data_IF_821427010254
#
_entry.id   IF_821427010254
#
_cell.length_a   1.000
_cell.length_b   1.000
_cell.length_c   1.000
_cell.angle_alpha   90.00
_cell.angle_beta   90.00
_cell.angle_gamma   90.00
#
_symmetry.space_group_name_H-M   'P 1'
#
loop_
_entity.id
_entity.type
_entity.pdbx_description
1 polymer ?
#
# COMPACT_ATOMS: atom_id res chain seq x y z
N UNK A 1 3.21 26.59 -28.84
CA UNK A 1 3.81 25.98 -29.41
C UNK A 1 5.03 26.12 -30.30
N UNK A 2 5.42 27.17 -30.89
CA UNK A 2 6.86 27.73 -31.57
C UNK A 2 7.74 27.77 -30.92
N UNK A 3 7.50 28.56 -29.56
CA UNK A 3 8.69 28.76 -28.42
C UNK A 3 8.94 26.99 -27.71
N UNK A 4 8.18 26.58 -27.91
CA UNK A 4 8.53 24.92 -27.11
C UNK A 4 9.88 24.39 -28.04
N UNK A 5 9.16 24.22 -29.20
CA UNK A 5 10.18 23.98 -30.27
C UNK A 5 11.49 24.46 -30.57
N UNK A 6 11.43 26.14 -30.45
CA UNK A 6 12.60 26.69 -30.31
C UNK A 6 13.31 26.25 -28.90
N UNK A 7 12.29 25.92 -28.20
CA UNK A 7 13.71 25.86 -26.74
C UNK A 7 14.18 24.62 -27.35
N UNK A 8 13.39 23.69 -27.50
CA UNK A 8 14.07 22.14 -27.84
C UNK A 8 15.45 22.24 -28.71
N UNK A 9 14.99 23.25 -29.88
CA UNK A 9 16.09 22.90 -31.20
C UNK A 9 17.14 23.85 -30.12
N UNK A 10 17.09 24.90 -29.49
CA UNK A 10 17.90 25.57 -28.73
C UNK A 10 18.82 24.61 -27.79
N UNK A 11 17.87 24.08 -27.26
CA UNK A 11 18.40 23.14 -26.01
C UNK A 11 19.72 21.67 -26.71
N UNK A 12 19.27 21.94 -27.99
CA UNK A 12 20.26 20.75 -29.56
C UNK A 12 21.44 21.11 -29.68
N UNK A 13 21.21 22.79 -30.40
CA UNK A 13 22.21 23.43 -30.99
C UNK A 13 23.13 23.55 -30.09
N UNK A 14 23.21 24.33 -28.89
CA UNK A 14 24.72 24.07 -27.79
C UNK A 14 25.64 22.90 -27.83
N UNK A 15 26.27 22.37 -29.04
CA UNK A 15 27.15 21.36 -29.34
C UNK A 15 28.47 20.78 -28.11
N UNK A 16 28.31 21.64 -27.15
CA UNK A 16 29.03 21.24 -25.68
C UNK A 16 28.63 20.76 -25.00
N UNK A 17 29.52 19.07 -24.78
CA UNK A 17 29.05 17.89 -24.04
C UNK A 17 28.40 18.43 -22.70
N UNK A 18 27.39 18.26 -22.67
CA UNK A 18 26.27 18.41 -21.57
C UNK A 18 26.10 17.19 -20.48
N UNK A 19 26.92 17.39 -19.27
CA UNK A 19 26.27 16.54 -18.67
C UNK A 19 24.92 16.61 -17.66
N UNK A 20 24.25 16.09 -18.28
CA UNK A 20 22.68 15.94 -17.55
C UNK A 20 22.34 15.08 -16.76
N UNK A 21 22.49 15.00 -15.56
CA UNK A 21 22.44 13.54 -14.85
C UNK A 21 20.85 13.01 -15.38
N UNK A 22 20.03 14.34 -14.68
CA UNK A 22 18.49 14.36 -14.81
C UNK A 22 18.06 14.81 -16.01
N UNK A 23 16.88 14.62 -15.78
CA UNK A 23 15.83 15.54 -17.07
C UNK A 23 14.40 14.91 -16.87
N UNK A 24 13.72 15.91 -16.41
CA UNK A 24 12.66 15.95 -16.51
C UNK A 24 11.39 16.69 -17.39
N UNK A 25 10.45 16.20 -18.58
CA UNK A 25 10.12 16.55 -19.43
C UNK A 25 8.56 16.64 -19.17
N UNK A 26 7.95 17.51 -19.28
CA UNK A 26 6.64 17.65 -19.76
C UNK A 26 5.62 18.55 -20.39
N UNK A 27 4.72 17.66 -21.42
CA UNK A 27 4.25 18.07 -22.77
C UNK A 27 2.89 18.02 -22.79
N UNK A 28 2.26 18.56 -23.78
CA UNK A 28 0.86 18.30 -24.27
C UNK A 28 1.22 16.95 -25.57
N UNK A 29 0.56 16.34 -25.47
CA UNK A 29 1.04 14.52 -26.16
C UNK A 29 0.62 14.66 -27.81
N UNK A 30 0.11 16.02 -28.48
CA UNK A 30 -0.81 16.18 -29.38
C UNK A 30 0.25 16.88 -31.00
N UNK A 31 1.54 17.15 -30.27
CA UNK A 31 1.84 18.81 -30.89
C UNK A 31 3.45 18.57 -31.56
N UNK A 32 4.42 17.76 -30.78
CA UNK A 32 5.61 17.68 -30.46
C UNK A 32 6.26 16.36 -30.59
N UNK A 33 5.54 15.50 -30.87
CA UNK A 33 5.83 14.09 -30.55
C UNK A 33 7.06 13.57 -30.83
N UNK A 34 7.23 13.74 -32.59
CA UNK A 34 8.72 13.34 -33.01
C UNK A 34 10.17 14.20 -32.51
N UNK A 35 9.85 15.83 -32.15
CA UNK A 35 11.04 16.60 -31.83
C UNK A 35 11.09 16.50 -29.81
N UNK A 36 10.39 15.69 -29.49
CA UNK A 36 10.53 14.93 -28.17
C UNK A 36 10.92 14.32 -27.95
N UNK A 37 10.94 13.17 -29.10
CA UNK A 37 11.20 11.77 -28.48
C UNK A 37 13.21 12.05 -29.15
N UNK A 38 13.36 12.66 -29.97
CA UNK A 38 14.57 13.20 -30.42
C UNK A 38 15.26 13.81 -29.27
N UNK A 39 15.12 14.30 -28.39
CA UNK A 39 15.29 14.88 -27.38
C UNK A 39 15.71 14.15 -26.26
N UNK A 40 14.79 13.21 -25.66
CA UNK A 40 14.70 12.24 -25.29
C UNK A 40 16.38 11.30 -25.52
N UNK A 41 15.77 10.83 -27.11
CA UNK A 41 16.77 9.93 -27.51
C UNK A 41 18.28 10.64 -27.01
N UNK A 42 18.17 11.55 -28.08
CA UNK A 42 19.83 12.68 -27.56
C UNK A 42 20.39 12.76 -26.30
N UNK A 43 19.04 13.19 -24.93
CA UNK A 43 19.59 13.15 -23.71
C UNK A 43 20.06 11.75 -23.20
N UNK A 44 19.44 10.76 -23.46
CA UNK A 44 19.57 9.17 -22.93
C UNK A 44 21.07 8.91 -23.73
N UNK A 45 21.31 9.20 -25.05
CA UNK A 45 22.31 8.77 -25.45
C UNK A 45 23.56 9.76 -25.83
N UNK A 46 23.47 11.03 -25.74
CA UNK A 46 24.81 11.75 -25.74
C UNK A 46 24.86 12.72 -24.93
N UNK A 47 23.81 12.57 -23.64
CA UNK A 47 23.89 13.66 -22.32
C UNK A 47 24.64 12.71 -21.09
N UNK A 48 23.94 11.77 -20.96
CA UNK A 48 24.46 10.41 -19.99
C UNK A 48 23.65 10.78 -18.84
N UNK A 49 22.11 11.28 -19.22
CA UNK A 49 20.82 11.08 -18.59
C UNK A 49 20.99 9.61 -17.29
N UNK A 50 20.78 9.71 -16.55
CA UNK A 50 20.78 8.72 -15.21
C UNK A 50 19.36 8.84 -15.08
N UNK A 51 18.63 9.72 -14.61
CA UNK A 51 17.26 10.15 -14.27
C UNK A 51 16.01 10.44 -15.34
N UNK A 52 15.27 9.52 -15.78
CA UNK A 52 14.57 10.17 -17.19
C UNK A 52 12.83 10.31 -16.41
N UNK A 53 12.41 11.92 -16.75
CA UNK A 53 11.07 11.75 -16.25
C UNK A 53 10.14 12.01 -17.49
N UNK A 54 9.16 11.84 -17.94
CA UNK A 54 8.61 12.09 -18.96
C UNK A 54 6.89 12.26 -18.94
N UNK A 55 6.44 13.54 -18.80
CA UNK A 55 4.48 13.39 -18.66
C UNK A 55 4.39 14.00 -19.82
N UNK A 56 3.50 13.34 -19.86
CA UNK A 56 2.44 13.59 -21.02
C UNK A 56 1.09 14.02 -20.80
N UNK A 57 0.88 15.05 -20.86
CA UNK A 57 -0.29 15.61 -20.32
C UNK A 57 -1.53 15.61 -21.69
N UNK A 58 -2.73 14.97 -21.57
CA UNK A 58 -3.66 15.05 -22.34
C UNK A 58 -4.56 16.26 -22.48
N UNK A 59 -5.13 16.78 -23.53
CA UNK A 59 -5.78 18.08 -23.78
C UNK A 59 -6.95 17.83 -24.23
N UNK A 60 -7.23 16.42 -24.65
CA UNK A 60 -8.67 15.91 -24.43
C UNK A 60 -9.78 15.95 -23.60
N UNK A 61 -11.31 15.88 -23.03
CA UNK A 61 -11.91 16.25 -22.37
C UNK A 61 -12.19 14.97 -22.15
N UNK A 62 -12.34 14.73 -20.73
CA UNK A 62 -12.63 13.17 -19.87
C UNK A 62 -13.39 12.04 -20.41
N UNK A 63 -14.01 12.47 -21.30
CA UNK A 63 -15.32 11.34 -22.09
C UNK A 63 -15.03 10.46 -23.35
N UNK A 64 -13.66 10.69 -23.69
CA UNK A 64 -12.96 9.66 -24.29
C UNK A 64 -11.38 8.85 -23.69
N UNK A 65 -11.71 7.58 -24.30
CA UNK A 65 -10.69 6.98 -24.15
C UNK A 65 -9.38 8.10 -23.97
N UNK A 66 -8.69 7.72 -22.75
CA UNK A 66 -7.29 8.84 -22.18
C UNK A 66 -6.11 8.17 -23.71
N UNK A 67 -5.91 9.53 -24.64
CA UNK A 67 -4.54 8.65 -25.13
C UNK A 67 -3.93 8.61 -24.24
N UNK A 68 -3.13 7.76 -24.74
CA UNK A 68 -1.51 7.78 -23.91
C UNK A 68 -0.29 7.51 -24.90
N UNK A 69 0.55 8.75 -24.64
CA UNK A 69 1.75 8.60 -25.57
C UNK A 69 2.63 7.45 -25.29
N UNK A 70 2.05 7.80 -27.03
CA UNK A 70 3.62 6.69 -27.08
C UNK A 70 4.99 6.95 -27.62
N UNK A 71 5.48 6.26 -27.84
CA UNK A 71 7.25 6.93 -27.83
C UNK A 71 7.26 6.63 -29.17
N UNK A 72 7.20 7.51 -30.44
CA UNK A 72 7.45 7.46 -32.06
C UNK A 72 8.83 6.62 -31.79
N UNK A 73 8.55 5.63 -32.71
CA UNK A 73 9.69 4.21 -33.00
C UNK A 73 9.75 3.45 -31.48
N UNK A 74 8.93 3.84 -30.84
CA UNK A 74 8.75 2.60 -29.86
C UNK A 74 10.61 2.65 -29.13
N UNK A 75 11.19 3.74 -29.26
CA UNK A 75 12.26 3.83 -28.25
C UNK A 75 12.56 5.08 -27.71
N UNK A 76 13.74 5.02 -26.37
CA UNK A 76 13.97 6.00 -25.58
C UNK A 76 15.36 6.41 -26.00
N UNK A 77 16.49 5.12 -26.95
CA UNK A 77 17.28 5.37 -26.85
C UNK A 77 17.82 4.33 -28.43
N UNK A 78 19.43 4.83 -28.68
CA UNK A 78 19.63 4.29 -29.96
C UNK A 78 20.17 2.82 -29.75
N UNK A 79 20.83 3.02 -28.36
CA UNK A 79 22.10 2.04 -27.95
C UNK A 79 21.52 2.33 -26.69
N UNK A 80 20.75 0.95 -26.11
CA UNK A 80 20.44 0.68 -24.60
C UNK A 80 21.34 0.25 -23.51
N UNK A 81 22.10 -0.66 -24.55
CA UNK A 81 23.36 -1.24 -23.49
C UNK A 81 24.60 -0.67 -22.97
N UNK A 82 24.64 0.91 -23.86
CA UNK A 82 25.49 1.68 -23.42
C UNK A 82 24.38 3.22 -22.72
N UNK A 83 23.61 3.13 -22.51
CA UNK A 83 22.98 3.89 -21.72
C UNK A 83 23.41 3.67 -20.33
N UNK A 84 23.09 4.93 -19.92
CA UNK A 84 23.92 5.34 -17.89
C UNK A 84 22.29 5.44 -16.99
N UNK A 85 21.08 5.12 -18.22
CA UNK A 85 19.88 5.47 -17.20
C UNK A 85 19.63 4.31 -16.16
N UNK A 86 19.79 5.11 -15.05
CA UNK A 86 18.95 4.70 -13.75
C UNK A 86 17.76 4.30 -12.91
N UNK A 87 16.96 5.28 -13.68
CA UNK A 87 15.49 5.63 -13.43
C UNK A 87 14.62 6.21 -14.40
N UNK A 88 13.98 5.85 -14.72
CA UNK A 88 12.53 6.33 -15.44
C UNK A 88 11.28 6.52 -14.70
N UNK A 89 11.01 7.61 -14.80
CA UNK A 89 9.48 7.59 -14.84
C UNK A 89 8.18 8.08 -16.03
N UNK A 90 7.80 7.90 -16.13
CA UNK A 90 6.64 7.63 -17.17
C UNK A 90 5.44 8.44 -16.74
N UNK A 91 4.81 9.35 -17.07
CA UNK A 91 3.52 9.66 -17.00
C UNK A 91 2.32 9.69 -18.03
N UNK A 92 1.46 9.08 -17.76
CA UNK A 92 0.55 8.84 -19.23
C UNK A 92 1.51 8.20 -20.31
N UNK A 93 2.13 7.42 -20.08
CA UNK A 93 3.21 7.14 -21.55
C UNK A 93 3.22 5.61 -21.66
N UNK A 94 2.85 4.64 -22.56
CA UNK A 94 3.68 3.28 -22.69
C UNK A 94 4.89 3.36 -22.62
N UNK A 95 5.69 2.39 -21.97
CA UNK A 95 6.95 2.20 -21.99
C UNK A 95 7.05 1.92 -23.01
N UNK A 96 8.17 2.00 -23.62
CA UNK A 96 8.90 1.55 -25.09
C UNK A 96 9.54 0.08 -24.18
N UNK A 97 10.50 -0.72 -25.59
CA UNK A 97 10.73 -2.16 -25.06
C UNK A 97 11.77 -1.17 -24.43
N UNK A 98 12.45 -1.79 -23.21
CA UNK A 98 13.62 -1.82 -22.27
C UNK A 98 14.63 -2.67 -22.17
N UNK A 99 14.75 -3.73 -23.37
CA UNK A 99 15.40 -4.64 -23.34
C UNK A 99 16.69 -4.10 -23.71
N UNK A 100 18.00 -4.94 -22.78
CA UNK A 100 19.17 -4.13 -22.75
C UNK A 100 19.17 -2.84 -22.34
N UNK A 101 18.74 -2.34 -21.58
CA UNK A 101 18.97 -1.03 -20.44
C UNK A 101 19.59 -1.50 -19.45
N UNK A 102 20.89 -2.79 -19.09
CA UNK A 102 21.59 -2.80 -17.86
C UNK A 102 21.59 -1.80 -16.63
N UNK A 103 21.65 -0.89 -16.51
CA UNK A 103 21.70 -0.03 -15.61
C UNK A 103 20.47 0.66 -15.04
N UNK A 104 19.09 -0.10 -15.94
CA UNK A 104 18.33 0.63 -15.37
C UNK A 104 17.68 -0.01 -14.03
N UNK A 105 17.66 0.52 -12.74
CA UNK A 105 17.06 0.02 -11.33
C UNK A 105 15.52 0.53 -11.23
N UNK A 106 15.38 1.75 -11.47
CA UNK A 106 14.00 2.05 -11.20
C UNK A 106 13.02 2.60 -12.22
N UNK A 107 11.89 1.70 -12.32
CA UNK A 107 10.55 2.35 -12.99
C UNK A 107 9.63 2.42 -12.34
N UNK A 108 9.14 3.66 -12.77
CA UNK A 108 7.72 4.09 -12.43
C UNK A 108 6.40 4.32 -13.57
N UNK A 109 5.35 3.53 -13.61
CA UNK A 109 4.73 3.77 -14.37
C UNK A 109 2.74 4.38 -13.74
N UNK A 110 2.51 5.61 -14.11
CA UNK A 110 1.53 6.17 -13.47
C UNK A 110 0.64 6.72 -14.69
N UNK A 111 -0.36 6.80 -14.10
CA UNK A 111 -1.60 7.53 -15.23
C UNK A 111 -1.50 6.38 -16.01
N UNK A 112 -1.52 5.27 -16.03
CA UNK A 112 -1.93 4.24 -17.44
C UNK A 112 -3.25 3.99 -17.03
N UNK A 113 -4.18 3.91 -18.49
CA UNK A 113 -5.36 3.51 -18.37
C UNK A 113 -6.12 2.19 -18.36
N UNK A 114 -7.53 2.01 -18.53
CA UNK A 114 -7.50 0.75 -18.87
C UNK A 114 -7.47 0.20 -20.28
N UNK A 115 -7.16 0.70 -21.41
CA UNK A 115 -7.24 0.10 -22.21
C UNK A 115 -5.65 -0.39 -22.51
N UNK A 116 -4.64 0.11 -21.82
CA UNK A 116 -3.38 -0.77 -21.55
C UNK A 116 -3.26 -2.33 -21.29
N UNK A 117 -2.99 -3.26 -22.52
CA UNK A 117 -2.86 -4.54 -22.08
C UNK A 117 -2.02 -4.74 -21.16
N UNK A 118 -2.47 -6.12 -20.39
CA UNK A 118 -1.84 -7.21 -19.52
C UNK A 118 0.03 -7.03 -19.48
N UNK A 119 0.09 -7.49 -21.16
CA UNK A 119 1.48 -8.11 -21.30
C UNK A 119 2.23 -6.58 -21.69
N UNK A 120 2.17 -5.60 -21.49
CA UNK A 120 2.87 -3.98 -21.45
C UNK A 120 3.15 -4.14 -19.79
N UNK A 121 2.76 -4.29 -18.94
CA UNK A 121 3.50 -4.92 -17.76
C UNK A 121 4.19 -6.04 -17.37
N UNK A 122 3.39 -7.07 -17.82
CA UNK A 122 4.39 -8.42 -17.77
C UNK A 122 5.78 -8.16 -18.42
N UNK A 123 6.01 -7.64 -19.65
CA UNK A 123 7.12 -7.21 -20.47
C UNK A 123 8.34 -6.20 -20.10
N UNK A 124 7.58 -5.21 -18.73
CA UNK A 124 8.49 -4.93 -17.98
C UNK A 124 9.68 -5.78 -17.41
N UNK A 125 8.83 -6.30 -16.36
CA UNK A 125 9.77 -7.37 -15.42
C UNK A 125 10.22 -8.41 -16.30
N UNK A 126 9.77 -8.97 -17.89
CA UNK A 126 10.94 -9.77 -18.03
C UNK A 126 12.22 -9.12 -18.79
N UNK A 127 12.06 -8.16 -19.11
CA UNK A 127 13.14 -7.27 -20.29
C UNK A 127 14.26 -6.92 -19.54
N UNK A 128 13.78 -6.40 -17.71
CA UNK A 128 15.28 -5.33 -17.44
C UNK A 128 15.15 -6.62 -15.60
N UNK A 129 16.02 -7.76 -15.82
CA UNK A 129 15.80 -8.23 -14.62
C UNK A 129 16.76 -7.45 -13.62
N UNK A 130 17.46 -7.06 -14.06
CA UNK A 130 18.07 -5.80 -13.06
C UNK A 130 17.40 -4.78 -12.21
N UNK A 131 16.02 -4.64 -12.29
CA UNK A 131 15.06 -3.94 -12.13
C UNK A 131 14.90 -3.98 -10.54
N UNK A 132 15.25 -3.44 -9.56
CA UNK A 132 14.93 -3.12 -8.50
C UNK A 132 14.11 -2.57 -7.33
N UNK A 133 13.29 -1.45 -8.43
CA UNK A 133 12.17 -0.83 -7.83
C UNK A 133 11.05 -0.93 -9.10
N UNK A 134 9.55 -1.16 -8.84
CA UNK A 134 9.16 -1.49 -9.79
C UNK A 134 7.93 -0.60 -9.38
N UNK A 135 7.13 0.91 -9.49
CA UNK A 135 5.95 1.62 -9.41
C UNK A 135 5.28 1.72 -10.57
N UNK A 136 3.63 1.05 -10.07
CA UNK A 136 2.87 0.84 -10.96
C UNK A 136 1.44 1.95 -10.09
N UNK A 137 1.52 3.50 -10.30
CA UNK A 137 0.77 4.35 -9.71
C UNK A 137 -0.35 4.64 -10.42
N UNK A 138 -1.42 4.84 -10.12
CA UNK A 138 -2.65 5.03 -10.56
C UNK A 138 -3.16 4.25 -11.92
N UNK A 139 -2.39 3.02 -12.53
CA UNK A 139 -2.54 1.88 -13.11
C UNK A 139 -3.69 1.34 -13.31
N UNK A 140 -3.96 1.03 -14.69
CA UNK A 140 -5.48 0.09 -15.14
C UNK A 140 -4.68 -0.84 -16.27
N UNK A 141 -5.47 -1.84 -16.73
CA UNK A 141 -5.47 -2.70 -17.89
C UNK A 141 -6.36 -2.95 -17.89
N UNK A 142 -6.85 -3.35 -19.37
CA UNK A 142 -7.62 -4.15 -20.05
C UNK A 142 -8.04 -5.67 -19.40
N UNK A 143 -9.07 -5.60 -19.04
CA UNK A 143 -9.87 -6.65 -18.26
C UNK A 143 -10.62 -7.46 -19.00
N UNK A 144 -10.62 -7.03 -20.51
CA UNK A 144 -11.38 -7.90 -21.57
C UNK A 144 -10.22 -8.92 -21.89
N UNK A 145 -8.96 -8.93 -21.99
CA UNK A 145 -8.29 -9.56 -22.74
C UNK A 145 -7.21 -10.25 -21.42
N UNK A 146 -7.28 -10.12 -20.10
CA UNK A 146 -6.97 -10.53 -19.01
C UNK A 146 -7.21 -10.18 -17.83
N UNK A 147 -7.75 -11.17 -17.39
CA UNK A 147 -8.34 -11.29 -15.72
C UNK A 147 -6.94 -10.57 -14.68
N UNK A 148 -5.61 -10.99 -14.82
CA UNK A 148 -4.67 -10.14 -14.13
C UNK A 148 -3.40 -9.84 -14.66
N UNK A 149 -2.70 -9.23 -14.16
CA UNK A 149 -1.27 -9.03 -14.75
C UNK A 149 -0.58 -9.97 -13.91
N UNK A 150 0.33 -10.81 -14.61
CA UNK A 150 1.02 -12.07 -14.21
C UNK A 150 2.58 -11.54 -14.01
N UNK A 151 3.42 -11.36 -12.88
CA UNK A 151 4.47 -11.30 -12.41
C UNK A 151 5.24 -13.13 -12.24
N UNK A 152 5.93 -13.15 -13.39
CA UNK A 152 6.81 -14.88 -12.95
C UNK A 152 7.52 -14.12 -13.97
N UNK A 153 9.09 -13.95 -12.97
CA UNK A 153 10.26 -13.96 -13.41
C UNK A 153 11.15 -14.14 -12.22
N UNK A 154 11.59 -15.22 -12.17
CA UNK A 154 12.92 -15.81 -11.35
C UNK A 154 14.11 -15.48 -11.01
N UNK A 155 14.33 -14.41 -11.96
CA UNK A 155 16.03 -13.91 -12.49
C UNK A 155 15.81 -12.73 -12.21
N UNK A 156 14.55 -12.28 -11.47
CA UNK A 156 14.26 -10.40 -11.45
C UNK A 156 15.07 -9.88 -9.91
N UNK A 157 15.48 -9.05 -9.84
CA UNK A 157 16.39 -8.32 -8.75
C UNK A 157 14.94 -7.54 -8.15
N UNK A 158 13.80 -7.43 -8.44
CA UNK A 158 12.78 -6.49 -7.58
C UNK A 158 13.05 -6.82 -6.36
N UNK A 159 13.13 -6.00 -5.71
CA UNK A 159 13.05 -5.55 -3.89
C UNK A 159 12.01 -5.01 -3.94
N UNK A 160 11.64 -3.86 -4.48
CA UNK A 160 10.42 -3.21 -4.11
C UNK A 160 9.24 -2.87 -5.13
N UNK A 161 7.72 -3.54 -5.10
CA UNK A 161 6.88 -3.41 -6.05
C UNK A 161 5.71 -2.82 -5.33
N UNK A 162 5.24 -1.58 -5.76
CA UNK A 162 4.15 -0.63 -5.74
C UNK A 162 2.69 -0.95 -6.31
N UNK A 163 1.94 -1.26 -6.14
CA UNK A 163 0.74 -1.39 -7.42
C UNK A 163 -0.76 -0.76 -6.66
N UNK A 164 -1.20 0.38 -7.33
CA UNK A 164 -1.65 1.11 -6.93
C UNK A 164 -3.06 1.37 -7.71
N UNK A 165 -4.09 1.53 -8.07
CA UNK A 165 -5.11 1.68 -8.69
C UNK A 165 -5.97 0.51 -8.72
N UNK A 166 -7.75 1.05 -8.25
CA UNK A 166 -8.66 0.02 -8.02
C UNK A 166 -9.36 -1.22 -9.01
N UNK A 167 -8.62 -0.78 -10.29
CA UNK A 167 -8.97 -1.74 -11.01
C UNK A 167 -7.46 -2.57 -11.22
N UNK A 168 -6.15 -2.32 -10.71
CA UNK A 168 -5.45 -2.90 -11.08
C UNK A 168 -5.57 -5.00 -10.19
N UNK A 169 -4.83 -5.63 -10.73
CA UNK A 169 -4.99 -6.98 -10.19
C UNK A 169 -3.50 -7.30 -10.76
N UNK A 170 -2.75 -8.34 -9.50
CA UNK A 170 -1.74 -8.75 -9.97
C UNK A 170 -0.98 -10.04 -9.24
N UNK A 171 -0.69 -10.53 -9.82
CA UNK A 171 -0.42 -12.11 -9.45
C UNK A 171 0.84 -12.04 -9.36
N UNK A 172 1.52 -12.78 -8.49
CA UNK A 172 3.15 -13.28 -8.56
C UNK A 172 2.89 -14.18 -8.42
N UNK A 173 3.81 -14.83 -9.09
CA UNK A 173 4.42 -16.39 -9.58
C UNK A 173 5.41 -16.42 -9.24
N UNK A 174 6.63 -15.92 -9.57
CA UNK A 174 7.88 -15.44 -9.58
C UNK A 174 8.43 -14.44 -9.27
N UNK A 175 9.02 -13.73 -8.03
CA UNK A 175 9.58 -12.80 -7.92
C UNK A 175 10.88 -12.41 -6.25
N UNK A 176 11.23 -13.18 -6.46
CA UNK A 176 12.04 -14.36 -4.80
C UNK A 176 12.97 -13.63 -4.42
N UNK A 177 13.22 -12.01 -4.63
CA UNK A 177 13.99 -10.88 -4.05
C UNK A 177 13.05 -9.97 -3.55
N UNK A 178 11.70 -9.79 -3.68
CA UNK A 178 10.50 -9.10 -3.34
C UNK A 178 10.83 -9.06 -2.01
N UNK A 179 11.03 -8.06 -1.44
CA UNK A 179 11.38 -7.50 0.06
C UNK A 179 10.63 -6.68 0.68
N UNK A 180 9.83 -5.95 0.15
CA UNK A 180 8.74 -4.58 -0.17
C UNK A 180 7.60 -4.56 -0.99
N UNK A 181 6.30 -4.63 -0.30
CA UNK A 181 4.70 -4.82 -1.49
C UNK A 181 4.19 -4.12 -0.91
N UNK A 182 3.75 -2.60 -1.52
CA UNK A 182 2.34 -2.17 -1.76
C UNK A 182 1.50 -2.14 -2.25
N UNK A 183 0.38 -2.37 -1.90
CA UNK A 183 -0.88 -2.06 -2.40
C UNK A 183 -2.12 -1.32 -2.40
N UNK A 184 -2.29 -0.29 -3.04
CA UNK A 184 -3.08 0.87 -2.74
C UNK A 184 -3.98 0.58 -3.52
N UNK A 185 -5.15 0.11 -3.32
CA UNK A 185 -6.87 -0.07 -3.77
C UNK A 185 -6.51 -0.69 -5.08
N UNK A 186 -5.29 -1.71 -5.15
CA UNK A 186 -5.18 -3.34 -5.96
C UNK A 186 -5.25 -4.20 -5.26
N UNK A 187 -5.29 -5.12 -5.77
CA UNK A 187 -5.72 -6.35 -5.89
C UNK A 187 -4.25 -7.05 -6.37
N UNK A 188 -3.49 -7.62 -5.31
CA UNK A 188 -2.53 -8.96 -5.01
C UNK A 188 -2.44 -10.11 -4.83
N UNK A 189 -2.27 -10.96 -5.56
CA UNK A 189 -2.31 -12.60 -5.10
C UNK A 189 -0.80 -13.00 -5.16
N UNK A 190 -0.52 -13.97 -4.08
CA UNK A 190 0.67 -14.58 -3.90
C UNK A 190 0.47 -15.89 -4.48
N UNK A 191 1.36 -16.50 -5.92
CA UNK A 191 0.93 -17.96 -5.41
C UNK A 191 1.68 -19.00 -5.37
N UNK A 192 0.82 -19.96 -4.10
CA UNK A 192 1.64 -20.96 -2.92
C UNK A 192 2.79 -21.91 -4.15
N UNK A 193 2.95 -22.11 -5.67
CA UNK A 193 3.72 -22.47 -6.61
C UNK A 193 4.52 -22.07 -6.74
N UNK A 194 5.11 -20.33 -6.22
CA UNK A 194 6.51 -19.89 -6.78
C UNK A 194 7.29 -20.38 -5.82
N UNK A 195 8.60 -19.42 -6.32
CA UNK A 195 9.84 -18.90 -5.35
C UNK A 195 9.27 -18.25 -4.59
N UNK A 196 8.98 -18.65 -3.08
CA UNK A 196 8.26 -17.78 -2.26
C UNK A 196 9.59 -16.35 -1.89
N UNK A 197 8.53 -15.19 -2.38
CA UNK A 197 9.04 -14.00 -1.95
C UNK A 197 9.79 -13.64 -0.51
N UNK A 198 10.59 -13.27 -0.36
CA UNK A 198 11.25 -12.62 0.93
C UNK A 198 10.61 -11.48 1.58
N UNK A 199 9.28 -11.41 1.81
CA UNK A 199 8.40 -10.33 1.97
C UNK A 199 8.54 -9.76 3.33
N UNK A 200 9.66 -9.21 3.40
CA UNK A 200 9.84 -8.55 5.10
C UNK A 200 8.98 -6.94 5.33
N UNK A 201 8.62 -6.47 4.09
CA UNK A 201 7.52 -5.55 4.52
C UNK A 201 6.53 -5.40 3.41
N UNK A 202 4.86 -4.87 4.04
CA UNK A 202 4.39 -5.15 3.56
C UNK A 202 2.98 -4.04 3.81
N UNK A 203 2.97 -3.32 2.66
CA UNK A 203 1.71 -2.22 3.27
C UNK A 203 0.67 -2.59 2.37
N UNK A 204 -0.83 -2.45 2.81
CA UNK A 204 -1.79 -2.77 1.94
C UNK A 204 -3.03 -1.71 2.62
N UNK A 205 -3.29 -0.89 1.51
CA UNK A 205 -4.21 0.59 1.48
C UNK A 205 -5.50 0.03 0.45
N UNK A 206 -6.43 0.02 1.29
CA UNK A 206 -7.73 -0.59 0.33
C UNK A 206 -9.07 0.87 0.78
N UNK A 207 -9.50 1.30 0.52
CA UNK A 207 -10.83 1.98 0.06
C UNK A 207 -11.75 1.72 -0.72
N UNK A 208 -12.39 1.30 -0.13
CA UNK A 208 -14.10 0.73 -0.24
C UNK A 208 -14.76 1.73 -0.14
N UNK A 209 -15.33 2.51 -1.53
CA UNK A 209 -16.34 3.19 -1.76
C UNK A 209 -18.06 2.14 -1.46
N UNK A 210 -19.27 3.32 -1.71
CA UNK A 210 -20.20 2.45 -1.16
C UNK A 210 -21.29 2.37 -2.33
N UNK A 211 -20.58 2.18 -3.87
CA UNK A 211 -20.83 1.43 -4.70
C UNK A 211 -20.38 0.04 -5.35
N UNK A 212 -19.19 -0.18 -4.26
CA UNK A 212 -18.16 -1.36 -4.89
C UNK A 212 -18.75 -2.63 -4.23
N UNK A 213 -18.63 -3.89 -5.13
CA UNK A 213 -18.71 -4.66 -4.97
C UNK A 213 -19.13 -5.58 -3.60
N UNK A 214 -18.60 -5.23 -2.24
CA UNK A 214 -18.21 -5.92 -1.33
C UNK A 214 -17.92 -7.16 -0.74
N UNK A 215 -18.45 -7.95 -1.45
CA UNK A 215 -18.38 -9.34 -1.35
C UNK A 215 -17.02 -10.11 -1.90
N UNK A 216 -17.05 -9.36 -3.51
CA UNK A 216 -15.64 -9.75 -4.19
C UNK A 216 -14.44 -9.21 -3.57
N UNK A 217 -14.53 -7.81 -2.97
CA UNK A 217 -13.68 -7.37 -2.22
C UNK A 217 -12.72 -8.05 -1.52
N UNK A 218 -13.96 -8.22 -0.27
CA UNK A 218 -13.80 -9.28 0.81
C UNK A 218 -12.90 -10.67 0.38
N UNK A 219 -13.56 -11.07 -0.70
CA UNK A 219 -12.84 -12.37 -1.04
C UNK A 219 -11.48 -12.26 -1.47
N UNK A 220 -10.91 -11.28 -2.38
CA UNK A 220 -9.75 -11.28 -2.56
C UNK A 220 -8.64 -10.69 -1.42
N UNK A 221 -9.15 -9.66 -0.68
CA UNK A 221 -8.37 -9.57 0.54
C UNK A 221 -8.21 -10.89 1.22
N UNK A 222 -8.94 -11.61 1.76
CA UNK A 222 -8.98 -12.76 2.38
C UNK A 222 -7.84 -13.94 1.80
N UNK A 223 -8.52 -14.52 0.42
CA UNK A 223 -6.92 -14.59 -0.20
C UNK A 223 -5.88 -14.36 -0.31
N UNK A 224 -6.01 -12.88 -0.16
CA UNK A 224 -4.52 -12.80 -0.13
C UNK A 224 -3.83 -12.84 1.34
N UNK A 225 -4.76 -12.39 2.20
CA UNK A 225 -4.23 -12.88 3.77
C UNK A 225 -4.13 -14.41 3.79
N UNK A 226 -4.69 -15.13 2.85
CA UNK A 226 -4.15 -16.62 3.11
C UNK A 226 -3.24 -16.74 2.25
N UNK A 227 -2.70 -16.30 1.25
CA UNK A 227 -1.16 -16.09 0.54
C UNK A 227 -0.54 -16.01 1.36
N UNK A 228 -0.64 -15.09 2.20
CA UNK A 228 0.74 -14.63 2.71
C UNK A 228 1.28 -15.98 3.46
N UNK A 229 0.55 -16.48 3.90
CA UNK A 229 0.95 -17.96 5.15
C UNK A 229 2.76 -18.56 4.75
N UNK A 230 2.86 -18.08 3.69
CA UNK A 230 4.22 -19.16 3.01
C UNK A 230 5.60 -17.72 3.17
N UNK A 231 4.90 -16.53 2.74
CA UNK A 231 6.11 -15.38 2.56
C UNK A 231 5.95 -14.73 4.05
N UNK A 232 4.56 -14.90 4.94
CA UNK A 232 4.85 -14.68 6.59
C UNK A 232 6.28 -14.90 7.60
N UNK A 233 6.86 -15.98 7.09
CA UNK A 233 7.85 -16.43 7.57
C UNK A 233 9.08 -15.02 7.73
N UNK A 234 9.02 -14.24 6.85
CA UNK A 234 10.20 -13.29 6.55
C UNK A 234 9.47 -12.12 6.67
N UNK A 235 8.20 -11.78 7.26
CA UNK A 235 7.60 -10.22 7.11
C UNK A 235 7.59 -10.07 8.09
N UNK A 236 8.26 -8.90 8.33
CA UNK A 236 8.80 -8.00 9.91
C UNK A 236 8.15 -7.21 10.13
N UNK A 237 7.32 -6.21 9.10
CA UNK A 237 6.37 -4.76 9.37
C UNK A 237 5.03 -5.34 8.32
N UNK A 238 4.18 -4.59 8.58
CA UNK A 238 2.54 -5.23 8.01
C UNK A 238 1.71 -3.42 8.49
N UNK A 239 1.68 -3.20 7.53
CA UNK A 239 0.46 -1.76 7.21
C UNK A 239 -0.43 -2.33 6.78
N UNK A 240 -1.75 -2.46 7.50
CA UNK A 240 -3.28 -2.34 7.19
C UNK A 240 -3.79 -1.20 7.08
N UNK A 241 -4.48 -0.48 6.38
CA UNK A 241 -4.82 0.84 6.49
C UNK A 241 -6.49 0.81 5.54
N UNK A 242 -7.48 0.93 6.29
CA UNK A 242 -8.96 0.43 6.04
C UNK A 242 -9.78 1.40 5.83
N UNK A 243 -10.51 1.89 4.31
CA UNK A 243 -11.40 3.05 4.49
C UNK A 243 -12.90 2.56 3.77
N UNK A 244 -13.66 2.66 4.24
CA UNK A 244 -14.69 2.36 3.58
C UNK A 244 -16.24 2.02 4.43
N UNK A 245 -17.23 1.75 4.18
CA UNK A 245 -18.71 1.95 5.49
C UNK A 245 -18.71 0.56 5.99
N UNK A 246 -17.93 -0.75 5.34
CA UNK A 246 -18.64 -1.99 5.70
C UNK A 246 -16.93 -2.57 6.05
N UNK A 247 -16.98 -3.58 7.04
CA UNK A 247 -16.08 -4.02 7.65
C UNK A 247 -15.90 -5.78 6.93
N UNK A 248 -14.31 -5.50 6.32
CA UNK A 248 -14.15 -6.91 5.34
C UNK A 248 -13.27 -7.41 6.24
N UNK A 249 -13.18 -7.77 7.83
CA UNK A 249 -12.61 -8.59 8.28
C UNK A 249 -13.53 -9.59 8.91
N UNK A 250 -13.85 -10.74 8.18
CA UNK A 250 -14.96 -11.47 8.66
C UNK A 250 -14.69 -12.04 9.81
N UNK A 251 -15.74 -12.15 10.90
CA UNK A 251 -15.65 -12.65 12.23
C UNK A 251 -14.94 -14.20 12.62
N UNK A 252 -15.08 -15.25 11.47
CA UNK A 252 -14.08 -16.32 11.46
C UNK A 252 -12.90 -16.08 11.67
N UNK A 253 -12.21 -14.88 12.08
CA UNK A 253 -10.59 -14.63 11.79
C UNK A 253 -9.91 -15.54 12.05
N UNK A 254 -9.68 -16.87 13.39
CA UNK A 254 -8.62 -17.66 13.78
C UNK A 254 -8.33 -18.83 12.15
N UNK A 255 -8.76 -18.54 10.84
CA UNK A 255 -8.65 -19.26 10.03
C UNK A 255 -7.95 -18.08 8.64
N UNK A 256 -8.18 -17.03 8.85
CA UNK A 256 -7.82 -15.87 7.77
C UNK A 256 -6.60 -15.57 8.24
N UNK A 257 -5.58 -15.11 9.30
CA UNK A 257 -4.49 -14.48 10.06
C UNK A 257 -3.38 -16.37 9.92
N UNK A 258 -2.81 -15.99 8.86
CA UNK A 258 -1.80 -17.19 9.06
C UNK A 258 -0.74 -16.83 10.19
N UNK A 259 -0.19 -17.72 10.57
CA UNK A 259 0.70 -17.54 12.08
C UNK A 259 1.83 -16.58 10.88
N UNK A 260 2.15 -15.07 11.99
CA UNK A 260 3.33 -14.58 11.31
C UNK A 260 4.36 -14.18 12.51
N UNK A 261 5.51 -15.33 12.49
CA UNK A 261 6.13 -15.66 13.27
C UNK A 261 7.46 -14.67 13.60
N UNK A 262 7.91 -14.26 12.30
CA UNK A 262 8.77 -13.08 12.89
C UNK A 262 8.52 -11.52 12.63
N UNK A 263 6.89 -10.93 12.39
CA UNK A 263 6.39 -10.23 12.76
C UNK A 263 6.57 -9.27 13.63
N UNK A 264 6.85 -7.73 13.36
CA UNK A 264 7.80 -6.95 15.00
C UNK A 264 6.90 -5.99 14.58
N UNK A 265 7.01 -5.01 13.51
CA UNK A 265 6.17 -3.96 13.99
C UNK A 265 4.25 -4.22 13.05
N UNK A 266 3.71 -3.51 13.67
CA UNK A 266 2.12 -3.53 13.17
C UNK A 266 1.58 -2.03 13.24
N UNK A 267 0.93 -1.71 11.78
CA UNK A 267 -0.07 -0.30 11.69
C UNK A 267 -1.17 -1.05 11.23
N UNK A 268 -2.36 -0.82 11.55
CA UNK A 268 -4.01 -0.70 11.71
C UNK A 268 -4.22 0.47 11.80
N UNK A 269 -5.04 0.84 11.02
CA UNK A 269 -5.52 2.38 10.82
C UNK A 269 -6.16 2.85 10.05
N UNK A 270 -7.02 3.77 9.87
CA UNK A 270 -7.93 4.62 9.03
C UNK A 270 -8.98 3.37 9.78
N UNK A 271 -9.43 2.81 10.67
CA UNK A 271 -10.35 1.97 11.35
C UNK A 271 -11.94 2.65 10.87
N UNK A 272 -12.92 2.20 10.48
CA UNK A 272 -14.24 3.06 10.70
C UNK A 272 -14.62 3.13 12.32
N UNK A 273 -14.65 3.88 13.26
CA UNK A 273 -16.24 4.30 14.01
C UNK A 273 -17.26 3.21 14.20
N UNK A 274 -17.63 2.72 13.20
CA UNK A 274 -18.58 1.67 13.11
C UNK A 274 -18.35 0.52 13.12
N UNK A 275 -17.08 0.19 12.36
CA UNK A 275 -16.57 -1.43 13.01
C UNK A 275 -16.16 -2.16 14.33
N UNK A 276 -16.38 -3.22 14.55
CA UNK A 276 -15.70 -3.74 15.71
C UNK A 276 -14.19 -3.74 15.54
N UNK A 277 -13.61 -3.10 16.80
CA UNK A 277 -12.27 -2.95 16.73
C UNK A 277 -11.27 -4.07 17.56
N UNK A 278 -12.27 -5.10 17.89
CA UNK A 278 -11.65 -6.07 18.80
C UNK A 278 -10.80 -7.18 18.41
N UNK A 279 -10.69 -7.21 16.57
CA UNK A 279 -9.90 -8.02 15.98
C UNK A 279 -8.61 -8.17 15.30
N UNK A 280 -8.17 -6.90 16.49
CA UNK A 280 -6.85 -6.83 16.41
C UNK A 280 -6.12 -7.63 17.71
N UNK A 281 -6.90 -7.73 18.38
CA UNK A 281 -6.07 -9.04 19.67
C UNK A 281 -5.68 -10.51 18.92
N UNK A 282 -6.31 -10.74 17.71
CA UNK A 282 -6.00 -11.67 16.90
C UNK A 282 -4.83 -11.38 16.55
N UNK A 283 -4.28 -10.43 15.85
CA UNK A 283 -3.12 -10.05 15.24
C UNK A 283 -2.04 -10.13 16.30
N UNK A 284 -1.98 -10.03 17.58
CA UNK A 284 -1.45 -10.13 18.94
C UNK A 284 -0.65 -11.13 18.94
N UNK A 285 -2.07 -12.57 18.66
CA UNK A 285 -2.17 -13.57 18.66
C UNK A 285 -0.97 -14.79 17.86
N UNK A 286 -1.10 -14.15 16.49
CA UNK A 286 -0.51 -14.53 15.11
C UNK A 286 0.61 -14.11 15.36
N UNK A 287 1.35 -13.40 15.97
CA UNK A 287 2.40 -12.44 15.84
C UNK A 287 3.28 -12.45 17.31
N UNK A 288 4.25 -14.14 17.51
CA UNK A 288 4.56 -14.21 18.79
C UNK A 288 5.78 -13.29 19.12
N UNK A 289 6.49 -12.42 18.02
CA UNK A 289 7.38 -11.66 18.00
C UNK A 289 7.22 -10.08 17.85
N UNK A 290 5.74 -10.06 18.17
CA UNK A 290 5.70 -8.51 18.00
C UNK A 290 5.63 -7.58 18.85
N UNK A 291 6.46 -6.57 18.37
CA UNK A 291 7.12 -5.68 18.99
C UNK A 291 6.59 -4.05 19.42
N UNK A 292 5.52 -3.70 18.30
CA UNK A 292 4.99 -2.33 18.43
C UNK A 292 3.68 -2.68 17.51
N UNK A 293 2.31 -2.50 18.33
CA UNK A 293 1.10 -2.52 17.77
C UNK A 293 0.38 -0.63 17.81
N UNK A 294 0.52 -0.29 16.72
CA UNK A 294 -0.03 0.49 16.07
C UNK A 294 -1.93 0.80 16.23
N UNK A 295 -2.89 1.63 16.37
CA UNK A 295 -4.42 1.04 15.99
C UNK A 295 -4.76 2.57 15.83
N UNK A 296 -5.45 3.34 15.05
CA UNK A 296 -5.83 4.40 14.03
C UNK A 296 -7.19 3.95 14.02
N UNK A 297 -8.21 4.29 15.10
CA UNK A 297 -9.50 4.22 14.53
C UNK A 297 -9.77 5.79 13.80
N UNK A 298 -10.30 5.83 12.84
CA UNK A 298 -11.11 7.55 12.16
C UNK A 298 -12.31 7.71 12.49
N UNK A 299 -12.62 9.07 13.04
CA UNK A 299 -13.85 9.57 13.30
C UNK A 299 -14.70 9.97 11.96
N UNK A 300 -16.07 9.10 11.42
CA UNK A 300 -16.48 9.77 10.19
C UNK A 300 -16.94 11.04 10.86
N UNK A 301 -16.57 11.98 9.45
CA UNK A 301 -17.06 13.29 9.67
C UNK A 301 -18.69 13.38 9.12
N UNK A 302 -19.38 12.07 8.57
CA UNK A 302 -20.85 12.33 8.30
C UNK A 302 -21.59 11.89 9.58
N UNK A 303 -21.28 11.86 10.94
CA UNK A 303 -21.81 11.43 11.78
C UNK A 303 -22.64 13.35 12.25
N UNK A 304 -21.57 14.36 11.92
CA UNK A 304 -22.17 15.23 12.37
C UNK A 304 -23.18 16.07 11.70
N UNK A 305 -23.96 15.35 10.64
CA UNK A 305 -25.21 16.16 9.68
C UNK A 305 -26.76 14.90 9.87
N UNK A 306 -26.36 13.72 10.03
CA UNK A 306 -27.03 12.53 9.74
C UNK A 306 -27.52 12.31 11.65
N UNK A 307 -28.45 12.86 12.47
CA UNK A 307 -29.34 12.24 13.13
C UNK A 307 -29.96 11.17 12.61
N UNK A 308 -29.53 9.58 11.99
CA UNK A 308 -30.92 8.81 11.69
C UNK A 308 -30.47 8.30 12.81
N UNK A 309 -31.76 7.75 13.74
CA UNK A 309 -32.02 6.75 14.75
C UNK A 309 -31.33 5.62 13.92
N UNK A 310 -30.64 4.76 14.56
CA UNK A 310 -30.23 3.70 14.61
C UNK A 310 -31.33 2.73 13.92
N UNK A 311 -31.72 2.52 12.95
CA UNK A 311 -32.20 1.43 12.66
C UNK A 311 -32.50 0.14 12.92
N UNK A 312 -32.98 -0.79 13.50
CA UNK A 312 -32.90 -1.74 14.66
C UNK A 312 -32.55 -3.57 14.19
N UNK A 313 -32.41 -2.97 12.62
CA UNK A 313 -32.02 -4.04 11.73
C UNK A 313 -30.90 -4.80 11.39
N UNK A 314 -29.91 -3.86 11.82
CA UNK A 314 -28.58 -4.33 11.23
C UNK A 314 -28.19 -4.96 12.50
N UNK A 315 -27.99 -5.92 12.13
CA UNK A 315 -27.80 -7.44 13.05
C UNK A 315 -26.17 -6.96 13.76
N UNK A 316 -26.44 -6.75 14.92
CA UNK A 316 -25.30 -7.00 16.03
C UNK A 316 -24.02 -7.44 15.78
N UNK A 317 -23.09 -7.29 14.66
CA UNK A 317 -21.90 -7.72 15.01
C UNK A 317 -21.36 -7.89 16.62
N UNK A 318 -21.45 -6.80 17.65
CA UNK A 318 -21.69 -7.15 18.84
C UNK A 318 -21.74 -8.80 19.37
N UNK A 319 -22.60 -9.60 18.82
CA UNK A 319 -22.72 -11.24 19.19
C UNK A 319 -21.77 -12.23 18.36
N UNK A 320 -21.01 -11.82 17.70
CA UNK A 320 -19.90 -12.81 17.22
C UNK A 320 -18.59 -13.01 18.04
N UNK A 321 -18.14 -11.55 18.87
CA UNK A 321 -17.18 -11.98 19.67
C UNK A 321 -17.34 -11.97 20.91
N UNK A 322 -18.97 -11.86 21.54
CA UNK A 322 -19.20 -12.36 23.15
C UNK A 322 -19.05 -13.74 23.04
N UNK A 323 -18.79 -14.26 22.01
CA UNK A 323 -18.31 -15.91 21.98
C UNK A 323 -16.98 -16.08 22.38
N UNK A 324 -16.60 -16.50 23.66
CA UNK A 324 -15.40 -16.37 24.28
C UNK A 324 -14.91 -15.31 24.85
N UNK A 325 -15.90 -15.26 26.05
CA UNK A 325 -14.56 -14.49 27.15
C UNK A 325 -14.52 -15.89 27.77
N UNK A 326 -13.14 -15.97 27.78
CA UNK A 326 -11.89 -16.99 28.47
C UNK A 326 -12.34 -17.59 29.58
N UNK A 327 -13.01 -18.87 30.08
CA UNK A 327 -12.93 -19.39 30.76
C UNK A 327 -11.83 -19.25 32.09
N UNK A 328 -11.47 -18.83 32.86
CA UNK A 328 -10.10 -18.32 33.88
C UNK A 328 -9.21 -19.51 33.66
N UNK A 329 -9.61 -20.27 32.88
CA UNK A 329 -8.08 -21.88 32.57
C UNK A 329 -7.21 -21.53 31.45
N UNK A 330 -7.87 -21.06 30.75
CA UNK A 330 -6.88 -21.02 29.54
C UNK A 330 -5.50 -20.41 29.49
N UNK A 331 -4.46 -21.07 29.85
CA UNK A 331 -2.89 -20.59 29.97
C UNK A 331 -2.85 -19.69 28.74
N UNK A 332 -3.19 -18.84 28.21
CA UNK A 332 -2.72 -17.37 27.31
C UNK A 332 -1.52 -17.37 27.39
N UNK A 333 -0.37 -18.29 26.49
CA UNK A 333 1.12 -18.09 26.21
C UNK A 333 1.37 -16.35 26.39
N UNK A 334 1.71 -15.86 27.16
CA UNK A 334 1.48 -14.86 27.51
C UNK A 334 3.13 -14.13 26.33
N UNK A 335 2.70 -13.13 25.93
CA UNK A 335 3.28 -12.29 25.08
C UNK A 335 4.31 -11.79 25.65
N UNK A 336 5.55 -12.00 24.93
CA UNK A 336 6.95 -11.69 25.40
C UNK A 336 7.41 -10.23 24.71
N UNK A 337 7.16 -9.69 23.68
CA UNK A 337 7.82 -9.05 22.34
C UNK A 337 7.07 -8.08 22.67
N UNK A 338 6.00 -7.59 23.33
CA UNK A 338 5.23 -6.64 22.83
C UNK A 338 5.54 -5.65 23.95
N UNK A 339 6.50 -4.45 23.45
CA UNK A 339 7.07 -3.66 23.89
C UNK A 339 5.60 -1.89 23.97
N UNK A 340 5.14 -1.99 23.25
CA UNK A 340 4.36 -0.76 22.81
C UNK A 340 3.06 -0.73 22.13
N UNK A 341 2.06 -0.41 22.84
CA UNK A 341 0.83 -0.47 22.06
C UNK A 341 0.12 1.34 21.92
N UNK A 342 0.10 1.50 20.72
CA UNK A 342 -0.47 2.74 20.68
C UNK A 342 -2.10 3.10 20.45
N UNK A 343 -2.92 3.80 20.71
CA UNK A 343 -4.31 3.70 20.36
C UNK A 343 -4.80 5.12 19.82
N UNK A 344 -5.29 5.48 18.66
CA UNK A 344 -5.72 6.35 18.39
C UNK A 344 -6.87 6.54 18.18
N UNK A 345 -8.21 7.58 18.72
CA UNK A 345 -9.37 7.82 17.85
C UNK A 345 -10.22 7.02 19.48
N UNK A 346 -9.84 7.49 20.21
CA UNK A 346 -10.54 7.35 21.73
C UNK A 346 -11.77 8.10 22.04
N UNK A 347 -13.22 7.92 22.04
CA UNK A 347 -14.16 8.57 22.56
C UNK A 347 -14.84 7.86 23.62
N UNK A 348 -15.24 8.44 24.92
CA UNK A 348 -15.90 7.98 25.88
C UNK A 348 -16.90 7.60 25.71
N UNK A 349 -17.66 8.33 25.15
CA UNK A 349 -19.41 7.99 24.93
C UNK A 349 -19.99 6.86 23.85
N UNK A 350 -18.42 6.34 23.18
CA UNK A 350 -19.28 5.58 21.79
C UNK A 350 -18.93 4.10 22.02
N UNK A 351 -19.54 3.08 21.36
CA UNK A 351 -19.77 1.74 21.39
C UNK A 351 -17.66 1.18 21.33
N UNK A 352 -17.35 2.19 20.51
CA UNK A 352 -15.71 1.65 20.35
C UNK A 352 -15.20 2.00 21.38
N UNK A 353 -15.64 2.92 22.13
CA UNK A 353 -14.89 3.07 23.61
C UNK A 353 -14.73 1.57 24.70
N UNK A 354 -15.56 0.60 24.54
CA UNK A 354 -15.09 -0.41 25.44
C UNK A 354 -14.56 -1.66 24.46
N UNK A 355 -14.42 -1.26 23.60
CA UNK A 355 -13.45 -2.45 22.32
C UNK A 355 -12.22 -1.84 22.38
N UNK A 356 -11.83 -0.44 22.30
CA UNK A 356 -10.57 0.08 21.96
C UNK A 356 -10.05 -0.56 23.84
N UNK A 357 -10.71 0.17 24.52
CA UNK A 357 -10.41 -0.55 26.30
C UNK A 357 -10.22 -1.67 26.34
N UNK A 358 -10.87 -2.63 26.15
CA UNK A 358 -11.11 -4.27 26.16
C UNK A 358 -9.77 -4.62 25.16
N UNK A 359 -9.29 -4.09 23.61
CA UNK A 359 -8.06 -4.27 23.24
C UNK A 359 -6.38 -3.80 24.53
N UNK A 360 -6.88 -3.03 24.64
CA UNK A 360 -6.29 -2.21 26.07
C UNK A 360 -5.70 -3.30 27.25
N UNK A 361 -6.68 -3.63 27.60
CA UNK A 361 -6.55 -4.58 28.88
C UNK A 361 -6.13 -5.83 28.70
N UNK A 362 -6.61 -6.13 27.16
CA UNK A 362 -5.87 -7.69 26.67
C UNK A 362 -4.64 -7.40 26.34
N UNK A 363 -4.08 -6.41 25.95
CA UNK A 363 -2.27 -6.24 25.71
C UNK A 363 -1.81 -6.47 26.88
N UNK A 364 -2.54 -5.45 27.86
CA UNK A 364 -1.81 -5.40 29.61
C UNK A 364 -1.96 -6.86 30.06
N UNK A 365 -2.58 -7.87 30.02
CA UNK A 365 -3.13 -9.15 31.27
C UNK A 365 -2.14 -10.13 30.10
N UNK A 366 -2.38 -9.61 28.71
CA UNK A 366 -1.12 -10.73 28.06
C UNK A 366 0.44 -10.70 28.05
N UNK A 367 0.52 -9.47 28.19
CA UNK A 367 1.90 -9.12 27.82
C UNK A 367 3.05 -8.82 28.75
N UNK A 368 3.96 -9.29 28.30
CA UNK A 368 4.99 -9.29 29.99
C UNK A 368 6.10 -8.25 29.73
N UNK A 369 6.21 -7.47 28.35
CA UNK A 369 7.19 -6.80 28.01
C UNK A 369 6.59 -5.42 27.68
N UNK A 370 5.82 -4.84 28.12
CA UNK A 370 5.05 -3.91 27.80
C UNK A 370 5.46 -2.78 28.43
N UNK A 371 6.22 -1.97 27.77
CA UNK A 371 6.54 -0.63 28.68
C UNK A 371 5.60 0.16 28.45
N UNK A 372 4.81 0.86 26.46
CA UNK A 372 4.48 1.83 26.81
C UNK A 372 3.03 1.59 26.18
N UNK A 373 2.33 2.13 26.65
CA UNK A 373 0.87 2.33 26.16
C UNK A 373 0.20 3.67 26.33
N UNK A 374 -0.06 3.81 25.17
CA UNK A 374 -0.34 5.47 24.99
C UNK A 374 -1.64 5.38 24.23
N UNK A 375 -3.02 6.25 24.87
CA UNK A 375 -4.07 6.34 24.33
C UNK A 375 -4.39 7.68 23.82
N UNK A 376 -4.91 8.24 22.57
CA UNK A 376 -5.24 9.26 22.21
C UNK A 376 -6.44 9.29 21.44
N UNK A 377 -6.98 10.80 21.73
CA UNK A 377 -8.22 10.93 21.48
C UNK A 377 -8.29 11.21 19.75
N UNK A 378 -7.42 12.00 19.64
CA UNK A 378 -7.65 12.63 17.94
C UNK A 378 -5.79 12.36 17.41
N UNK A 379 -6.00 11.97 16.21
CA UNK A 379 -4.64 11.81 15.43
C UNK A 379 -5.31 11.51 14.15
N UNK A 380 -4.58 10.74 13.06
CA UNK A 380 -4.16 10.35 11.63
C UNK A 380 -3.14 10.17 11.10
N UNK A 381 -2.98 9.30 10.37
CA UNK A 381 -2.12 8.45 9.28
C UNK A 381 -1.30 9.48 8.11
N UNK A 382 -0.66 9.78 8.30
CA UNK A 382 -0.20 10.66 7.53
C UNK A 382 1.31 10.03 6.53
N UNK A 383 1.44 10.37 5.15
CA UNK A 383 2.49 9.92 4.46
C UNK A 383 3.85 10.39 4.95
N UNK A 384 4.79 9.70 5.05
CA UNK A 384 6.15 10.24 5.42
C UNK A 384 6.68 11.15 4.19
N UNK A 385 6.53 10.22 2.86
CA UNK A 385 6.77 11.35 1.59
C UNK A 385 8.12 9.85 0.66
N UNK A 386 7.82 8.33 1.89
CA UNK A 386 8.14 7.47 0.76
C UNK A 386 7.20 6.78 -0.05
N UNK A 387 7.36 5.69 -0.44
CA UNK A 387 6.24 5.45 -1.53
C UNK A 387 5.22 4.15 -0.11
N UNK A 388 4.45 5.08 0.44
CA UNK A 388 3.79 4.55 1.56
C UNK A 388 4.38 4.11 2.55
N UNK A 389 4.83 5.43 2.86
CA UNK A 389 5.55 4.95 4.94
C UNK A 389 4.86 5.85 5.47
N UNK A 390 4.00 4.89 5.91
CA UNK A 390 2.78 5.54 6.55
C UNK A 390 3.26 6.08 8.26
N UNK A 391 2.85 6.94 9.06
CA UNK A 391 3.17 7.31 10.08
C UNK A 391 1.74 7.76 11.27
N UNK A 392 1.77 7.61 12.12
CA UNK A 392 0.34 8.13 13.19
C UNK A 392 0.93 8.82 13.43
N UNK A 393 0.78 10.16 13.64
CA UNK A 393 0.92 11.69 14.18
C UNK A 393 -0.78 11.60 15.05
N UNK A 394 -0.05 11.43 16.43
CA UNK A 394 -1.58 12.10 17.58
C UNK A 394 -1.53 13.49 17.17
N UNK A 395 -2.35 13.80 18.16
CA UNK A 395 -2.53 15.47 18.28
C UNK A 395 -2.73 15.60 19.81
N UNK A 396 -2.75 16.40 20.48
CA UNK A 396 -3.18 16.85 21.96
C UNK A 396 -4.68 17.26 22.00
N UNK A 397 -4.81 16.50 22.85
CA UNK A 397 -6.54 17.17 23.24
C UNK A 397 -6.69 16.68 24.91
N UNK A 398 -7.50 17.98 25.30
CA UNK A 398 -8.35 17.79 26.88
C UNK A 398 -8.63 16.69 26.98
N UNK A 399 -8.27 16.23 28.58
CA UNK A 399 -9.09 15.13 28.96
C UNK A 399 -9.80 14.89 30.07
N UNK A 400 -11.12 14.79 30.75
CA UNK A 400 -12.04 15.18 31.95
C UNK A 400 -11.06 13.81 32.67
N UNK A 401 -11.63 14.19 34.25
CA UNK A 401 -10.74 13.21 35.12
C UNK A 401 -11.80 11.82 34.71
N UNK A 402 -13.24 11.91 34.41
CA UNK A 402 -13.81 10.50 34.36
C UNK A 402 -13.03 9.70 33.52
N UNK A 403 -12.45 10.52 32.16
CA UNK A 403 -12.07 9.73 31.07
C UNK A 403 -10.31 9.23 31.85
N UNK A 404 -9.81 9.88 32.11
CA UNK A 404 -8.30 9.46 32.23
C UNK A 404 -8.84 8.03 33.77
N UNK A 405 -9.29 8.23 34.07
CA UNK A 405 -9.66 7.13 35.08
C UNK A 405 -10.61 5.82 34.36
N UNK A 406 -11.48 6.07 33.65
CA UNK A 406 -11.41 5.19 32.61
C UNK A 406 -9.98 4.32 31.89
N UNK A 407 -9.31 5.02 31.48
CA UNK A 407 -7.91 4.30 30.89
C UNK A 407 -7.31 4.05 31.85
N UNK A 408 -7.07 4.60 33.01
CA UNK A 408 -6.70 4.12 34.20
C UNK A 408 -6.94 2.78 35.02
N UNK A 409 -7.63 2.38 34.84
CA UNK A 409 -8.33 1.49 35.89
C UNK A 409 -8.59 -0.08 34.83
N UNK A 410 -8.40 0.22 33.18
CA UNK A 410 -7.81 -0.79 32.21
C UNK A 410 -6.28 -0.66 32.43
N UNK A 411 -5.33 -0.36 33.08
CA UNK A 411 -4.54 -0.34 33.09
C UNK A 411 -3.63 -1.03 34.55
N UNK A 412 -4.24 -0.99 35.19
CA UNK A 412 -3.96 -0.83 36.67
C UNK A 412 -4.49 -2.50 36.87
N UNK A 413 -3.36 -3.22 36.54
CA UNK A 413 -3.62 -4.85 36.84
C UNK A 413 -3.91 -5.32 38.31
N UNK A 414 -5.39 -5.81 38.58
CA UNK A 414 -5.97 -6.56 39.83
C UNK A 414 -4.37 -7.47 40.30
N UNK A 415 -4.58 -7.09 41.25
CA UNK A 415 -3.42 -6.90 42.39
C UNK A 415 -3.37 -8.55 42.49
N UNK A 416 -2.38 -9.39 43.00
CA UNK A 416 -1.69 -10.68 42.90
C UNK A 416 -2.78 -11.27 44.19
N UNK A 417 -3.22 -11.60 44.37
CA UNK A 417 -4.01 -12.34 45.42
C UNK A 417 -3.23 -13.42 46.08
N UNK A 418 -2.89 -12.53 47.58
CA UNK A 418 -1.99 -13.22 48.51
C UNK A 418 -0.22 -13.58 48.41
#
# INVERSE_FOLDING_TARGET
MRAMVSSVRSLRARRHRRACSRLSLEFFAFSTSAAINRLVVDAVDSWGVEDLEVVAKSTEPITHLRPVYTFPRGRISRKPGESRLRSLKLVNCLPPPLEGFTALTTLLLRDLPCSTPAAVYEGVVAACPQLRVLHLVSCSFDKDTASWVVFDAPMSEIRELVADGPLMTVKLRSLPKLESLTAVDARVLLCSDADVPCLAHVSLVFSIGPLDNHSIVNHLIALFMLSLKDAAISLRNLILRFTGPEMWILPNLKNQFSLMPNLKKLLVADVPSSWDVSWPRILIQAAPLLESLHVHVSQSQSQSQCQHEEEPGRQNISSYLQMQQPSSSSSWQRHRHLKELVVVGFQSTSRIHHQLMYLVRFAVDTSTALRRVAVFKHGHVEDKGGPWDWEMVSKQSTWSNEEKLAVLDCCSTSDTPN
#
